data_IF_308750068899
#
_entry.id   IF_308750068899
#
_cell.length_a   1.000
_cell.length_b   1.000
_cell.length_c   1.000
_cell.angle_alpha   90.00
_cell.angle_beta   90.00
_cell.angle_gamma   90.00
#
_symmetry.space_group_name_H-M   'P 1'
#
loop_
_entity.id
_entity.type
_entity.pdbx_description
1 polymer ?
#
# COMPACT_ATOMS: atom_id res chain seq x y z
N UNK A 1 -25.68 17.66 -24.65
CA UNK A 1 -24.16 17.93 -24.23
C UNK A 1 -24.00 18.51 -22.70
N UNK A 2 -25.19 19.36 -22.14
CA UNK A 2 -24.85 19.83 -20.88
C UNK A 2 -25.10 18.72 -20.01
N UNK A 3 -26.32 17.68 -20.24
CA UNK A 3 -26.63 16.49 -19.39
C UNK A 3 -25.69 15.62 -19.35
N UNK A 4 -24.23 15.51 -20.60
CA UNK A 4 -22.89 14.43 -20.50
C UNK A 4 -22.42 15.10 -19.49
N UNK A 5 -22.24 16.35 -19.46
CA UNK A 5 -21.39 17.04 -18.61
C UNK A 5 -21.74 17.02 -17.40
N UNK A 6 -22.84 17.23 -16.90
CA UNK A 6 -23.04 16.62 -15.53
C UNK A 6 -23.32 15.59 -15.25
N UNK A 7 -23.12 14.24 -15.81
CA UNK A 7 -23.89 12.99 -15.48
C UNK A 7 -22.02 12.99 -15.33
N UNK A 8 -20.90 13.12 -16.00
CA UNK A 8 -19.65 13.42 -15.94
C UNK A 8 -19.18 14.09 -14.33
N UNK A 9 -19.73 14.90 -13.93
CA UNK A 9 -19.17 15.39 -12.88
C UNK A 9 -19.96 14.81 -11.60
N UNK A 10 -21.22 14.32 -11.56
CA UNK A 10 -21.92 13.70 -10.60
C UNK A 10 -21.25 12.25 -10.40
N UNK A 11 -20.51 11.27 -11.16
CA UNK A 11 -19.87 10.09 -11.35
C UNK A 11 -18.42 10.84 -10.24
N UNK A 12 -17.89 11.70 -10.48
CA UNK A 12 -16.43 12.01 -10.04
C UNK A 12 -16.33 13.16 -9.22
N UNK A 13 -17.21 14.07 -9.38
CA UNK A 13 -17.00 15.37 -8.97
C UNK A 13 -16.10 16.57 -9.66
N UNK A 14 -14.96 15.42 -10.24
CA UNK A 14 -14.02 16.33 -10.51
C UNK A 14 -13.77 16.82 -11.92
N UNK A 15 -14.53 16.39 -13.36
CA UNK A 15 -14.84 16.65 -14.41
C UNK A 15 -15.55 17.78 -14.51
N UNK A 16 -15.11 18.88 -15.50
CA UNK A 16 -15.65 19.90 -15.48
C UNK A 16 -15.91 20.46 -17.28
N UNK A 17 -16.70 21.32 -17.51
CA UNK A 17 -16.13 21.35 -19.00
C UNK A 17 -15.19 22.82 -18.96
N UNK A 18 -14.37 21.90 -20.39
CA UNK A 18 -13.38 23.03 -20.87
C UNK A 18 -13.95 24.10 -21.73
N UNK A 19 -13.35 25.05 -20.93
CA UNK A 19 -13.81 26.54 -21.55
C UNK A 19 -12.48 27.46 -21.46
N UNK A 20 -12.67 29.18 -21.65
CA UNK A 20 -11.77 29.85 -21.72
C UNK A 20 -10.86 30.05 -20.63
N UNK A 21 -11.75 29.79 -19.33
CA UNK A 21 -11.35 30.41 -17.91
C UNK A 21 -10.17 28.88 -17.93
N UNK A 22 -10.76 28.01 -17.71
CA UNK A 22 -9.56 26.44 -17.61
C UNK A 22 -8.72 26.52 -18.26
N UNK A 23 -8.73 27.51 -19.35
CA UNK A 23 -7.65 27.39 -20.57
C UNK A 23 -6.88 27.84 -19.97
N UNK A 24 -6.92 29.13 -19.74
CA UNK A 24 -6.05 30.25 -18.82
C UNK A 24 -5.57 29.51 -17.76
N UNK A 25 -5.84 28.81 -16.87
CA UNK A 25 -5.23 28.25 -15.79
C UNK A 25 -4.06 27.09 -16.12
N UNK A 26 -4.66 26.00 -17.09
CA UNK A 26 -3.48 25.47 -17.53
C UNK A 26 -2.81 25.96 -18.58
N UNK A 27 -2.83 27.28 -19.41
CA UNK A 27 -1.77 27.29 -19.83
C UNK A 27 -0.52 28.19 -19.39
N UNK A 28 -1.18 28.83 -17.93
CA UNK A 28 -0.32 29.11 -16.99
C UNK A 28 0.59 28.35 -16.27
N UNK A 29 0.47 27.04 -16.85
CA UNK A 29 1.21 25.66 -16.09
C UNK A 29 2.20 25.42 -17.41
N UNK A 30 2.37 26.26 -18.16
CA UNK A 30 3.56 25.72 -19.45
C UNK A 30 4.06 27.19 -20.72
N UNK A 31 5.21 27.40 -20.16
CA UNK A 31 5.47 28.85 -21.00
C UNK A 31 5.30 28.59 -22.61
N UNK A 32 5.08 27.38 -23.08
CA UNK A 32 4.36 26.86 -24.30
C UNK A 32 2.77 26.71 -24.41
N UNK A 33 2.06 27.06 -23.80
CA UNK A 33 1.10 26.44 -23.70
C UNK A 33 -0.03 27.29 -24.68
N UNK A 34 -1.09 26.32 -25.33
CA UNK A 34 -2.11 27.01 -26.05
C UNK A 34 -2.79 28.19 -25.40
N UNK A 35 -3.43 29.00 -26.40
CA UNK A 35 -4.74 29.42 -26.01
C UNK A 35 -6.10 28.81 -26.41
N UNK A 36 -6.93 29.03 -25.88
CA UNK A 36 -8.61 28.46 -26.30
C UNK A 36 -8.98 28.39 -27.43
N UNK A 37 -8.44 29.47 -28.12
CA UNK A 37 -9.20 30.22 -29.84
C UNK A 37 -7.85 29.24 -30.61
N UNK A 38 -6.73 29.14 -30.03
CA UNK A 38 -5.60 28.32 -31.13
C UNK A 38 -5.91 26.85 -30.96
N UNK A 39 -6.44 26.19 -29.60
CA UNK A 39 -6.75 24.93 -29.60
C UNK A 39 -8.07 25.05 -30.32
N UNK A 40 -9.00 25.29 -30.41
CA UNK A 40 -10.61 25.40 -30.33
C UNK A 40 -10.12 25.16 -32.27
N UNK A 41 -9.15 26.05 -32.69
CA UNK A 41 -8.96 25.98 -34.01
C UNK A 41 -8.13 24.76 -34.36
N UNK A 42 -7.16 24.61 -34.04
CA UNK A 42 -6.68 23.07 -34.32
C UNK A 42 -7.80 22.10 -34.30
N UNK A 43 -8.50 21.86 -33.21
CA UNK A 43 -9.56 20.74 -33.15
C UNK A 43 -10.65 20.69 -34.49
N UNK A 44 -10.98 22.17 -34.62
CA UNK A 44 -12.35 22.19 -35.92
C UNK A 44 -11.40 21.89 -37.21
N UNK A 45 -9.81 22.15 -37.60
CA UNK A 45 -8.64 21.68 -38.22
C UNK A 45 -9.27 19.94 -38.53
N UNK A 46 -9.33 19.47 -37.48
CA UNK A 46 -9.66 18.04 -37.60
C UNK A 46 -10.63 17.37 -37.35
N UNK A 47 -11.58 18.57 -37.62
CA UNK A 47 -12.86 17.98 -37.80
C UNK A 47 -13.45 17.35 -36.25
N UNK A 48 -13.17 17.99 -34.97
CA UNK A 48 -13.11 17.36 -34.11
C UNK A 48 -14.22 19.37 -33.45
N UNK A 49 -14.80 18.89 -32.01
CA UNK A 49 -15.83 20.04 -31.79
C UNK A 49 -14.71 20.22 -29.95
N UNK A 50 -14.56 21.38 -30.12
CA UNK A 50 -14.09 21.93 -29.06
C UNK A 50 -14.92 21.69 -27.31
N UNK A 51 -16.01 21.52 -27.73
CA UNK A 51 -17.66 21.31 -26.75
C UNK A 51 -17.55 20.04 -25.98
N UNK A 52 -16.92 18.98 -27.22
CA UNK A 52 -16.18 17.49 -26.22
C UNK A 52 -15.54 17.45 -25.42
N UNK A 53 -14.46 18.66 -25.35
CA UNK A 53 -13.46 18.39 -24.29
C UNK A 53 -13.74 18.47 -23.08
N UNK A 54 -13.38 17.70 -22.31
CA UNK A 54 -13.22 18.03 -20.66
C UNK A 54 -12.31 17.94 -20.06
N UNK A 55 -12.21 18.51 -18.81
CA UNK A 55 -10.99 18.95 -17.96
C UNK A 55 -10.94 18.37 -16.35
N UNK A 56 -9.99 17.78 -15.91
CA UNK A 56 -10.05 16.85 -14.90
C UNK A 56 -9.13 18.12 -13.74
N UNK A 57 -9.66 18.54 -13.22
CA UNK A 57 -9.15 20.08 -12.18
C UNK A 57 -8.40 19.67 -11.03
N UNK A 58 -9.15 17.79 -10.90
CA UNK A 58 -8.75 17.09 -9.48
C UNK A 58 -7.60 17.09 -8.44
N UNK A 59 -6.19 16.55 -9.91
CA UNK A 59 -5.48 15.83 -9.82
C UNK A 59 -4.06 16.82 -10.38
N UNK A 60 -3.09 16.12 -9.58
CA UNK A 60 -1.46 16.97 -9.84
C UNK A 60 -1.21 16.77 -11.44
N UNK A 61 -1.71 16.58 -11.74
CA UNK A 61 -2.03 16.64 -13.38
C UNK A 61 -2.57 16.96 -14.39
N UNK A 62 -3.46 18.46 -14.27
CA UNK A 62 -4.57 18.81 -14.63
C UNK A 62 -4.35 18.20 -16.03
N UNK A 63 -5.52 17.00 -16.51
CA UNK A 63 -5.79 16.77 -17.62
C UNK A 63 -6.67 17.42 -18.59
N UNK A 64 -6.59 17.53 -20.00
CA UNK A 64 -7.79 17.71 -20.59
C UNK A 64 -8.50 16.65 -21.63
N UNK A 65 -9.46 16.37 -21.41
CA UNK A 65 -9.82 15.06 -22.66
C UNK A 65 -10.74 14.96 -23.81
N UNK A 66 -10.51 14.98 -24.60
CA UNK A 66 -11.08 15.00 -25.71
C UNK A 66 -12.65 13.49 -25.63
N UNK A 67 -13.69 14.04 -25.59
CA UNK A 67 -14.65 12.78 -25.25
C UNK A 67 -15.81 12.89 -26.10
N UNK A 68 -15.83 12.23 -27.24
CA UNK A 68 -17.33 11.94 -28.02
C UNK A 68 -17.22 10.47 -27.74
N UNK A 69 -18.40 10.56 -26.69
CA UNK A 69 -19.29 9.23 -26.15
C UNK A 69 -20.29 8.86 -27.63
N UNK A 70 -20.33 9.34 -28.65
CA UNK A 70 -21.37 8.55 -29.43
C UNK A 70 -20.42 7.99 -30.67
N UNK A 71 -19.07 8.27 -30.73
CA UNK A 71 -18.47 7.37 -31.37
C UNK A 71 -17.20 6.66 -30.54
N UNK A 72 -17.20 6.57 -29.63
CA UNK A 72 -16.17 6.11 -28.53
C UNK A 72 -14.89 6.52 -28.95
N UNK A 73 -14.65 7.70 -29.29
CA UNK A 73 -13.07 8.54 -29.49
C UNK A 73 -12.86 9.48 -28.02
N UNK A 74 -11.59 8.93 -27.83
CA UNK A 74 -11.05 9.40 -26.59
C UNK A 74 -9.94 9.54 -26.72
N UNK A 75 -9.38 10.86 -26.12
CA UNK A 75 -8.21 11.37 -26.30
C UNK A 75 -7.20 12.16 -25.20
N UNK A 76 -6.07 11.96 -25.20
CA UNK A 76 -5.67 12.81 -24.05
C UNK A 76 -5.37 14.20 -24.68
N UNK A 77 -5.56 15.45 -24.47
CA UNK A 77 -4.90 16.73 -25.30
C UNK A 77 -3.96 17.57 -24.20
N UNK A 78 -3.01 17.40 -25.16
CA UNK A 78 -1.78 18.08 -24.18
C UNK A 78 -1.72 19.97 -24.48
N UNK A 79 -1.36 20.41 -23.98
CA UNK A 79 -1.57 21.96 -23.97
C UNK A 79 -0.07 22.57 -24.38
N UNK A 80 0.47 21.66 -24.83
CA UNK A 80 1.88 21.95 -25.45
C UNK A 80 1.82 22.38 -26.83
N UNK A 81 2.05 23.55 -27.77
CA UNK A 81 2.15 23.27 -28.91
C UNK A 81 3.55 22.36 -29.98
N UNK A 82 4.21 21.80 -29.13
CA UNK A 82 5.34 21.04 -29.87
C UNK A 82 4.89 19.53 -30.05
N UNK A 83 3.74 19.33 -28.96
CA UNK A 83 2.79 18.21 -29.42
C UNK A 83 1.84 18.15 -29.78
N UNK A 84 1.25 18.90 -30.16
CA UNK A 84 0.12 19.08 -30.60
C UNK A 84 -0.39 18.25 -32.17
N UNK A 85 0.61 18.89 -32.94
CA UNK A 85 0.93 18.16 -34.20
C UNK A 85 0.76 16.64 -34.15
N UNK A 86 1.36 16.28 -33.71
CA UNK A 86 1.95 14.88 -33.24
C UNK A 86 0.45 14.29 -32.91
N UNK A 87 0.00 14.50 -31.83
CA UNK A 87 -1.47 13.80 -31.59
C UNK A 87 -2.34 14.64 -32.66
N UNK A 88 -2.57 15.74 -33.28
CA UNK A 88 -3.46 15.56 -33.93
C UNK A 88 -3.59 14.69 -35.31
N UNK A 89 -1.83 14.21 -35.83
CA UNK A 89 -1.45 13.18 -36.90
C UNK A 89 -2.10 11.65 -36.36
N UNK A 90 -1.83 11.38 -35.07
CA UNK A 90 -2.18 10.19 -34.01
C UNK A 90 -4.33 9.98 -34.66
N UNK A 91 -4.59 11.17 -33.82
CA UNK A 91 -5.95 11.26 -34.06
C UNK A 91 -6.38 10.85 -35.05
N UNK A 92 -6.06 11.36 -36.31
CA UNK A 92 -6.50 11.54 -37.87
C UNK A 92 -6.53 10.06 -38.07
N UNK A 93 -5.46 9.44 -37.69
CA UNK A 93 -5.07 7.86 -38.01
C UNK A 93 -6.63 7.39 -36.99
N UNK A 94 -6.57 7.12 -35.92
CA UNK A 94 -6.75 6.67 -34.84
C UNK A 94 -9.11 6.79 -35.61
N UNK A 95 -8.92 7.83 -35.75
CA UNK A 95 -10.65 8.15 -36.03
C UNK A 95 -10.44 7.81 -37.77
N UNK A 96 -10.29 7.08 -38.63
CA UNK A 96 -10.63 6.38 -39.45
C UNK A 96 -12.01 5.31 -39.46
N UNK A 97 -11.56 4.48 -38.07
CA UNK A 97 -12.50 3.44 -38.14
C UNK A 97 -12.95 3.97 -36.33
N UNK A 98 -14.18 4.57 -35.72
CA UNK A 98 -14.56 4.62 -34.71
C UNK A 98 -14.47 3.45 -33.49
N UNK A 99 -13.47 3.61 -32.45
CA UNK A 99 -13.19 2.81 -31.76
C UNK A 99 -14.33 1.68 -31.12
N UNK A 100 -15.79 2.15 -30.86
CA UNK A 100 -16.97 1.42 -30.70
C UNK A 100 -16.75 -0.02 -31.99
N UNK A 101 -16.43 0.54 -33.15
CA UNK A 101 -16.77 -0.31 -34.46
C UNK A 101 -15.93 -1.39 -34.36
N UNK A 102 -14.45 -0.75 -33.92
CA UNK A 102 -13.16 -2.06 -34.02
C UNK A 102 -13.60 -2.80 -32.83
N UNK A 103 -14.27 -1.89 -31.63
CA UNK A 103 -14.35 -3.51 -30.21
C UNK A 103 -15.36 -4.52 -30.66
N UNK A 104 -16.46 -3.90 -31.82
CA UNK A 104 -18.01 -4.84 -31.71
C UNK A 104 -17.61 -5.28 -32.88
N UNK A 105 -16.47 -5.20 -34.11
CA UNK A 105 -16.60 -6.16 -35.29
C UNK A 105 -15.40 -6.92 -34.74
N UNK A 106 -13.98 -6.76 -33.54
CA UNK A 106 -13.14 -7.31 -32.97
C UNK A 106 -13.66 -8.32 -32.04
N UNK A 107 -15.16 -8.45 -31.49
CA UNK A 107 -15.05 -8.49 -29.89
C UNK A 107 -14.19 -8.70 -29.03
N UNK A 108 -13.51 -6.88 -29.16
CA UNK A 108 -12.46 -6.88 -27.84
C UNK A 108 -12.76 -5.84 -27.46
N UNK A 109 -13.62 -5.88 -26.46
CA UNK A 109 -13.89 -4.41 -25.07
C UNK A 109 -13.09 -4.23 -24.25
N UNK A 110 -12.09 -5.36 -24.04
CA UNK A 110 -10.90 -5.41 -23.15
C UNK A 110 -10.30 -4.55 -23.77
N UNK A 111 -9.52 -4.78 -24.65
CA UNK A 111 -8.84 -3.44 -25.59
C UNK A 111 -9.37 -2.65 -25.63
N UNK A 112 -10.39 -1.93 -25.90
CA UNK A 112 -11.00 -0.59 -25.94
C UNK A 112 -11.15 0.15 -24.86
N UNK A 113 -11.70 -0.50 -23.78
CA UNK A 113 -11.48 0.27 -22.51
C UNK A 113 -10.09 0.52 -21.70
N UNK A 114 -9.22 -0.85 -22.02
CA UNK A 114 -8.01 -0.27 -21.14
C UNK A 114 -6.63 0.23 -22.18
N UNK A 115 -7.07 0.46 -23.52
CA UNK A 115 -6.29 1.28 -24.71
C UNK A 115 -6.82 2.63 -24.82
N UNK A 116 -8.29 2.29 -25.34
CA UNK A 116 -8.69 3.63 -26.20
C UNK A 116 -9.35 4.52 -25.11
N UNK A 117 -10.21 4.29 -23.45
CA UNK A 117 -10.98 5.04 -22.70
C UNK A 117 -9.97 5.22 -22.00
N UNK A 118 -9.84 6.54 -21.95
CA UNK A 118 -9.02 7.42 -20.84
C UNK A 118 -9.63 6.60 -18.94
N UNK A 119 -9.01 6.54 -18.40
CA UNK A 119 -9.29 6.14 -16.99
C UNK A 119 -10.43 6.78 -16.35
N UNK A 120 -10.09 8.27 -16.52
CA UNK A 120 -11.36 8.96 -15.86
C UNK A 120 -12.65 8.76 -16.43
N UNK A 121 -12.34 8.10 -17.87
CA UNK A 121 -14.32 8.09 -18.52
C UNK A 121 -14.58 6.72 -18.47
N UNK A 122 -13.65 5.78 -18.02
CA UNK A 122 -14.24 4.41 -18.32
C UNK A 122 -15.45 3.85 -17.50
N UNK A 123 -15.60 4.44 -16.22
CA UNK A 123 -16.69 4.48 -15.63
C UNK A 123 -17.91 4.37 -15.99
N UNK A 124 -17.64 6.08 -16.49
CA UNK A 124 -18.41 7.10 -17.45
C UNK A 124 -19.10 6.40 -18.79
N UNK A 125 -18.43 5.78 -19.60
CA UNK A 125 -18.66 5.08 -20.62
C UNK A 125 -19.26 3.67 -20.47
N UNK A 126 -18.59 3.14 -19.84
CA UNK A 126 -18.98 1.63 -19.25
C UNK A 126 -20.23 1.89 -19.23
N UNK A 127 -20.95 2.36 -17.75
CA UNK A 127 -22.49 2.84 -17.30
C UNK A 127 -23.11 3.19 -18.43
N UNK A 128 -23.17 3.21 -19.60
CA UNK A 128 -23.62 4.10 -20.82
C UNK A 128 -24.17 3.22 -21.74
N UNK A 129 -22.87 2.51 -21.95
CA UNK A 129 -23.03 1.04 -22.96
C UNK A 129 -22.47 -0.11 -22.61
N UNK A 130 -22.96 -0.75 -21.17
CA UNK A 130 -22.77 -1.55 -20.57
C UNK A 130 -23.71 -2.94 -21.16
N UNK A 131 -24.39 -2.70 -21.85
CA UNK A 131 -25.86 -3.74 -22.27
C UNK A 131 -25.27 -3.94 -23.63
N UNK A 132 -24.44 -2.73 -24.42
CA UNK A 132 -23.63 -3.22 -26.22
C UNK A 132 -22.30 -4.20 -26.27
N UNK A 133 -21.80 -4.64 -24.62
CA UNK A 133 -20.83 -5.22 -24.39
C UNK A 133 -21.21 -6.81 -24.72
N UNK A 134 -20.81 -7.47 -24.99
CA UNK A 134 -20.54 -9.21 -25.51
C UNK A 134 -21.04 -9.71 -23.78
N UNK A 135 -22.64 -10.36 -23.54
CA UNK A 135 -22.94 -10.85 -22.76
C UNK A 135 -21.39 -11.48 -21.94
N UNK A 136 -20.85 -12.43 -22.54
CA UNK A 136 -19.70 -13.43 -21.69
C UNK A 136 -18.43 -12.53 -21.71
N UNK A 137 -18.22 -11.36 -21.81
CA UNK A 137 -17.01 -10.12 -21.40
C UNK A 137 -17.83 -8.99 -20.74
N UNK A 138 -19.02 -8.83 -20.53
CA UNK A 138 -19.02 -7.95 -19.44
C UNK A 138 -18.70 -7.83 -18.37
N UNK A 139 -18.43 -9.03 -17.32
CA UNK A 139 -18.08 -8.62 -16.24
C UNK A 139 -16.71 -9.16 -16.15
N UNK A 140 -15.54 -9.32 -16.97
CA UNK A 140 -14.41 -9.68 -17.16
C UNK A 140 -13.90 -7.84 -17.46
N UNK A 141 -14.87 -7.51 -18.48
CA UNK A 141 -14.18 -5.78 -18.80
C UNK A 141 -14.45 -4.99 -17.44
N UNK A 142 -15.80 -4.88 -16.88
CA UNK A 142 -16.10 -4.20 -15.58
C UNK A 142 -15.04 -4.99 -15.08
N UNK A 143 -14.54 -5.89 -14.25
CA UNK A 143 -13.29 -6.01 -13.19
C UNK A 143 -12.30 -5.52 -13.24
N UNK A 144 -11.68 -5.80 -14.94
CA UNK A 144 -10.77 -4.72 -15.18
C UNK A 144 -11.25 -3.30 -15.29
N UNK A 145 -11.63 -2.67 -15.37
CA UNK A 145 -11.96 -1.17 -14.60
C UNK A 145 -12.10 -0.97 -13.58
N UNK A 146 -13.00 -1.93 -12.74
CA UNK A 146 -13.17 -1.88 -11.77
C UNK A 146 -11.55 -1.72 -10.57
N UNK A 147 -10.76 -3.06 -10.92
CA UNK A 147 -9.12 -3.46 -10.65
C UNK A 147 -8.45 -1.89 -10.67
N UNK A 148 -8.01 -1.28 -11.63
CA UNK A 148 -7.91 -0.20 -12.33
C UNK A 148 -7.54 1.26 -11.56
N UNK A 149 -8.98 0.98 -10.87
CA UNK A 149 -9.87 2.58 -10.59
C UNK A 149 -9.63 2.27 -8.97
N UNK A 150 -8.60 2.91 -8.37
CA UNK A 150 -8.27 3.04 -6.94
C UNK A 150 -9.37 3.51 -6.06
N UNK A 151 -10.07 4.18 -6.45
CA UNK A 151 -11.57 4.85 -5.44
C UNK A 151 -13.18 4.50 -6.54
N UNK A 152 -12.89 2.76 -7.10
CA UNK A 152 -14.29 3.66 -7.62
C UNK A 152 -15.59 3.04 -7.20
N UNK A 153 -15.44 2.83 -6.23
CA UNK A 153 -16.63 2.33 -5.10
C UNK A 153 -17.33 3.58 -4.79
N UNK A 154 -18.94 2.61 -4.74
CA UNK A 154 -19.88 3.87 -4.72
C UNK A 154 -20.26 4.96 -5.91
N UNK A 155 -19.03 4.69 -7.29
CA UNK A 155 -19.56 5.46 -8.80
C UNK A 155 -20.59 4.25 -9.43
N UNK A 156 -20.62 3.03 -9.11
CA UNK A 156 -21.39 2.24 -9.80
C UNK A 156 -22.79 1.78 -9.56
N UNK A 157 -23.73 2.53 -10.72
CA UNK A 157 -24.88 2.54 -10.68
C UNK A 157 -25.55 1.01 -10.10
N UNK A 158 -26.76 0.72 -9.18
CA UNK A 158 -26.95 -0.16 -9.05
C UNK A 158 -27.52 -1.07 -9.92
N UNK A 159 -28.19 -0.58 -11.57
CA UNK A 159 -28.73 -1.43 -12.25
C UNK A 159 -27.84 -1.86 -13.21
N UNK A 160 -26.61 -0.93 -13.50
CA UNK A 160 -25.09 -2.00 -13.98
C UNK A 160 -24.91 -2.82 -13.27
N UNK A 161 -24.52 -2.69 -11.86
CA UNK A 161 -24.03 -3.93 -11.08
C UNK A 161 -24.94 -4.92 -10.88
N UNK A 162 -25.97 -5.00 -11.06
CA UNK A 162 -27.31 -6.09 -11.12
C UNK A 162 -26.84 -6.85 -12.56
N UNK A 163 -26.67 -5.78 -13.65
CA UNK A 163 -26.49 -6.34 -15.23
C UNK A 163 -25.04 -7.30 -14.83
N UNK A 164 -24.17 -6.70 -14.63
CA UNK A 164 -22.82 -6.85 -14.78
C UNK A 164 -22.82 -8.25 -14.11
N UNK A 165 -23.21 -8.40 -12.37
CA UNK A 165 -23.47 -9.58 -11.67
C UNK A 165 -23.91 -10.86 -12.19
N UNK A 166 -25.21 -10.44 -13.26
CA UNK A 166 -25.54 -11.43 -13.81
C UNK A 166 -25.03 -12.48 -14.73
N UNK A 167 -23.90 -11.71 -15.15
CA UNK A 167 -22.90 -12.39 -15.95
C UNK A 167 -21.62 -12.79 -15.20
N UNK A 168 -21.75 -12.52 -14.05
CA UNK A 168 -20.65 -13.03 -12.86
C UNK A 168 -20.11 -14.68 -13.28
N UNK A 169 -19.04 -14.92 -13.88
CA UNK A 169 -18.49 -16.47 -13.82
C UNK A 169 -18.81 -17.30 -12.37
N UNK A 170 -18.87 -18.85 -12.31
CA UNK A 170 -19.02 -19.27 -11.49
C UNK A 170 -17.39 -19.20 -10.71
N UNK A 171 -16.85 -19.17 -9.69
CA UNK A 171 -15.68 -19.11 -9.17
C UNK A 171 -15.64 -20.07 -8.17
N UNK A 172 -14.33 -21.02 -7.85
CA UNK A 172 -14.28 -21.83 -6.57
C UNK A 172 -14.49 -20.82 -5.26
N UNK A 173 -14.88 -21.44 -4.36
CA UNK A 173 -15.20 -20.20 -2.77
C UNK A 173 -13.56 -20.65 -2.28
N UNK A 174 -13.49 -19.60 -1.24
CA UNK A 174 -12.70 -19.71 -0.25
C UNK A 174 -13.14 -21.11 0.88
N UNK A 175 -12.61 -21.63 1.12
CA UNK A 175 -12.99 -22.71 2.40
C UNK A 175 -13.57 -22.42 3.57
N UNK A 176 -14.47 -22.35 3.77
CA UNK A 176 -15.25 -21.80 5.42
C UNK A 176 -14.62 -22.76 6.43
N UNK A 177 -14.87 -21.85 7.42
CA UNK A 177 -14.17 -22.02 9.09
C UNK A 177 -14.84 -23.38 9.26
N UNK A 178 -15.04 -24.10 10.69
CA UNK A 178 -15.68 -24.81 11.39
C UNK A 178 -17.31 -23.98 11.65
N UNK A 179 -17.79 -23.11 11.67
CA UNK A 179 -19.14 -22.97 11.47
C UNK A 179 -19.61 -22.71 10.11
N UNK A 180 -18.74 -23.00 9.32
CA UNK A 180 -19.40 -22.92 7.80
C UNK A 180 -19.27 -21.55 7.39
N UNK A 181 -18.30 -20.51 7.99
CA UNK A 181 -18.28 -19.02 7.51
C UNK A 181 -17.23 -18.80 6.86
N UNK A 182 -16.66 -17.80 5.97
CA UNK A 182 -15.75 -17.14 5.51
C UNK A 182 -15.34 -15.91 6.09
N UNK A 183 -13.88 -15.63 6.72
CA UNK A 183 -13.76 -14.60 7.29
C UNK A 183 -13.13 -13.87 6.11
N UNK A 184 -13.42 -12.60 6.15
CA UNK A 184 -13.17 -11.77 4.88
C UNK A 184 -12.45 -10.68 5.80
N UNK A 185 -11.54 -9.26 5.14
CA UNK A 185 -10.64 -8.60 5.50
C UNK A 185 -10.84 -7.14 4.32
N UNK A 186 -10.51 -5.91 4.93
CA UNK A 186 -10.73 -4.80 4.38
C UNK A 186 -9.73 -4.06 4.67
N UNK A 187 -8.64 -3.25 4.35
CA UNK A 187 -7.58 -2.39 4.38
C UNK A 187 -8.23 -1.02 4.33
N UNK A 188 -8.34 -0.09 4.68
CA UNK A 188 -9.09 1.23 4.22
C UNK A 188 -7.60 2.48 4.60
N UNK A 189 -7.76 2.83 4.05
CA UNK A 189 -6.78 4.54 3.75
C UNK A 189 -8.02 5.45 3.89
N UNK A 190 -7.71 6.91 3.88
CA UNK A 190 -8.21 8.42 4.36
C UNK A 190 -9.73 8.40 3.10
N UNK A 191 -9.31 7.91 1.74
CA UNK A 191 -10.28 7.85 0.78
C UNK A 191 -11.06 6.46 0.42
N UNK A 192 -11.26 5.43 1.13
CA UNK A 192 -11.69 4.42 0.98
C UNK A 192 -13.02 4.48 1.08
N UNK A 193 -13.92 3.80 0.62
CA UNK A 193 -15.14 3.17 0.66
C UNK A 193 -15.70 2.94 2.16
N UNK A 194 -16.88 3.62 2.56
CA UNK A 194 -17.39 2.57 4.33
C UNK A 194 -17.43 1.24 3.94
N UNK A 195 -16.94 0.41 4.73
CA UNK A 195 -16.93 -0.72 4.87
C UNK A 195 -18.18 -1.70 4.67
N UNK A 196 -19.42 -0.97 5.12
CA UNK A 196 -20.88 -1.02 4.91
C UNK A 196 -21.12 -1.51 3.96
N UNK A 197 -20.75 -0.48 2.60
CA UNK A 197 -21.12 -0.19 1.46
C UNK A 197 -19.87 -0.54 0.30
N UNK A 198 -18.92 -1.44 1.07
CA UNK A 198 -17.88 -1.80 0.20
C UNK A 198 -18.12 -3.29 -0.85
N UNK A 199 -18.18 -3.29 -1.91
CA UNK A 199 -18.32 -4.41 -2.76
C UNK A 199 -17.41 -5.29 -2.85
N UNK A 200 -15.73 -4.70 -2.40
CA UNK A 200 -14.48 -5.48 -2.85
C UNK A 200 -13.63 -6.02 -1.16
N UNK A 201 -13.44 -7.46 -1.10
CA UNK A 201 -12.78 -7.54 0.35
C UNK A 201 -11.74 -8.49 -0.77
N UNK A 202 -10.70 -9.21 0.42
CA UNK A 202 -9.94 -9.78 0.40
C UNK A 202 -9.92 -10.92 1.49
N UNK A 203 -9.74 -12.17 1.18
CA UNK A 203 -9.73 -13.26 2.00
C UNK A 203 -8.43 -13.00 3.05
N UNK A 204 -7.43 -12.58 2.22
CA UNK A 204 -6.30 -12.62 2.52
C UNK A 204 -6.00 -11.40 3.64
N UNK A 205 -5.35 -11.51 4.80
CA UNK A 205 -4.92 -10.34 5.98
C UNK A 205 -3.90 -9.83 5.49
N UNK A 206 -3.01 -10.68 5.11
CA UNK A 206 -1.83 -9.63 4.11
C UNK A 206 -1.89 -9.12 3.47
N UNK A 207 -3.25 -8.99 2.03
CA UNK A 207 -3.54 -8.21 1.11
C UNK A 207 -4.28 -7.27 1.77
N UNK A 208 -5.46 -7.76 2.52
CA UNK A 208 -6.41 -6.24 3.08
C UNK A 208 -5.24 -5.57 3.79
N UNK A 209 -3.89 -5.81 4.73
CA UNK A 209 -3.12 -5.07 5.37
C UNK A 209 -2.27 -4.37 4.09
N UNK A 210 -2.12 -4.93 2.86
CA UNK A 210 -1.09 -3.73 2.00
C UNK A 210 -1.80 -3.05 1.51
N UNK A 211 -3.43 -3.29 1.41
CA UNK A 211 -4.28 -2.23 0.42
C UNK A 211 -4.19 -1.05 1.84
N UNK A 212 -4.54 -1.22 2.93
CA UNK A 212 -4.31 -0.07 4.01
C UNK A 212 -3.06 0.96 4.15
N UNK A 213 -1.95 0.09 3.56
CA UNK A 213 -0.47 0.87 3.86
C UNK A 213 -0.10 1.11 2.00
N UNK A 214 -0.66 0.80 1.49
CA UNK A 214 -0.34 1.09 -0.47
C UNK A 214 -0.28 2.60 -0.12
N UNK A 215 -1.06 3.48 0.44
CA UNK A 215 -0.58 5.14 0.11
C UNK A 215 0.00 5.80 1.49
N UNK A 216 0.59 4.90 2.57
CA UNK A 216 1.42 5.55 3.61
C UNK A 216 0.55 6.08 5.00
N UNK A 217 -1.02 5.89 4.41
CA UNK A 217 -1.81 6.31 5.49
C UNK A 217 -2.81 5.70 5.84
N UNK A 218 -2.70 4.52 6.31
CA UNK A 218 -4.10 3.62 7.07
C UNK A 218 -4.29 3.93 7.97
N UNK A 219 -5.78 4.25 7.41
CA UNK A 219 -6.53 4.68 8.66
C UNK A 219 -7.08 3.44 9.57
N UNK A 220 -7.49 2.27 9.39
CA UNK A 220 -8.30 0.78 9.55
C UNK A 220 -8.47 -0.18 8.90
N UNK A 221 -7.92 -1.22 9.85
CA UNK A 221 -8.19 -2.84 9.10
C UNK A 221 -9.65 -3.61 9.74
N UNK A 222 -10.19 -3.71 8.83
CA UNK A 222 -11.69 -4.39 9.03
C UNK A 222 -11.78 -5.90 8.59
N UNK A 223 -12.56 -6.36 9.59
CA UNK A 223 -12.93 -7.67 9.07
C UNK A 223 -14.48 -8.44 9.28
N UNK A 224 -14.76 -9.30 8.69
CA UNK A 224 -16.55 -9.74 8.89
C UNK A 224 -16.34 -11.13 8.51
N UNK A 225 -17.41 -11.88 9.15
CA UNK A 225 -17.70 -13.37 8.59
C UNK A 225 -18.69 -13.68 7.47
N UNK A 226 -18.74 -14.12 6.66
CA UNK A 226 -19.68 -14.22 5.12
C UNK A 226 -20.07 -15.51 5.14
N UNK A 227 -21.68 -15.93 5.15
CA UNK A 227 -21.47 -17.53 4.31
C UNK A 227 -21.18 -17.59 3.00
N UNK A 228 -20.89 -18.61 2.06
CA UNK A 228 -20.19 -18.66 0.98
C UNK A 228 -21.22 -18.44 -0.36
N UNK A 229 -22.76 -18.32 0.07
CA UNK A 229 -23.62 -17.66 -0.61
C UNK A 229 -23.95 -16.00 -1.04
N UNK A 230 -23.47 -15.42 0.28
CA UNK A 230 -23.44 -14.10 0.21
C UNK A 230 -21.82 -13.44 -0.77
N UNK A 231 -21.36 -14.12 -0.90
CA UNK A 231 -20.36 -13.88 -2.38
C UNK A 231 -20.39 -14.13 -3.25
N UNK A 232 -20.45 -13.44 -4.61
CA UNK A 232 -20.68 -13.30 -5.76
C UNK A 232 -19.20 -13.73 -6.79
N UNK A 233 -18.34 -13.88 -6.60
CA UNK A 233 -17.42 -14.00 -6.89
C UNK A 233 -15.63 -14.03 -6.04
N UNK A 234 -15.04 -14.90 -6.15
CA UNK A 234 -13.90 -15.40 -5.56
C UNK A 234 -12.48 -15.20 -6.70
N UNK A 235 -11.67 -14.33 -6.58
CA UNK A 235 -10.63 -14.05 -7.71
C UNK A 235 -9.17 -14.62 -6.71
N UNK A 236 -8.71 -15.74 -6.96
CA UNK A 236 -7.75 -16.07 -6.04
C UNK A 236 -6.26 -16.17 -6.83
N UNK A 237 -6.38 -16.56 -8.33
CA UNK A 237 -5.23 -16.26 -8.97
C UNK A 237 -4.79 -15.17 -9.92
N UNK A 238 -5.01 -13.96 -10.56
CA UNK A 238 -4.42 -13.40 -11.14
C UNK A 238 -3.80 -12.32 -10.66
N UNK A 239 -3.82 -12.02 -9.42
CA UNK A 239 -3.41 -10.45 -8.92
C UNK A 239 -3.06 -11.03 -7.53
N UNK A 240 -2.96 -12.35 -6.84
CA UNK A 240 -3.01 -12.73 -5.51
C UNK A 240 -3.55 -12.01 -4.27
N UNK A 241 -4.69 -10.85 -4.61
CA UNK A 241 -5.35 -10.36 -3.82
C UNK A 241 -6.07 -10.87 -3.33
N UNK A 242 -6.62 -12.62 -3.57
CA UNK A 242 -7.47 -12.97 -2.70
C UNK A 242 -9.21 -12.35 -2.73
N UNK A 243 -9.39 -11.51 -3.84
CA UNK A 243 -10.30 -10.76 -3.68
C UNK A 243 -11.73 -11.00 -3.66
N UNK A 244 -12.59 -11.20 -2.74
CA UNK A 244 -14.18 -11.48 -2.33
C UNK A 244 -14.86 -10.39 -3.03
N UNK A 245 -15.42 -10.34 -3.87
CA UNK A 245 -16.57 -9.87 -4.24
C UNK A 245 -18.36 -10.26 -3.72
N UNK A 246 -18.69 -9.24 -2.73
CA UNK A 246 -19.90 -9.29 -2.43
C UNK A 246 -21.45 -9.39 -2.98
N UNK A 247 -21.85 -10.01 -2.60
CA UNK A 247 -23.66 -9.76 -3.61
C UNK A 247 -23.80 -8.59 -3.18
N UNK A 248 -24.21 -7.36 -3.99
CA UNK A 248 -25.31 -6.42 -3.23
C UNK A 248 -26.37 -6.46 -2.60
N UNK A 249 -26.29 -5.26 -1.02
CA UNK A 249 -27.03 -5.81 -0.49
C UNK A 249 -26.43 -6.52 0.94
N UNK A 250 -25.49 -7.33 0.80
CA UNK A 250 -25.21 -7.91 1.52
C UNK A 250 -25.14 -7.24 3.19
N UNK A 251 -25.72 -7.56 4.18
CA UNK A 251 -25.14 -7.07 5.52
C UNK A 251 -23.92 -7.67 6.41
N UNK A 252 -22.91 -7.21 7.30
CA UNK A 252 -22.09 -7.11 7.30
C UNK A 252 -21.85 -7.19 8.98
N UNK A 253 -21.43 -8.20 9.88
CA UNK A 253 -20.98 -7.24 11.04
C UNK A 253 -19.84 -7.02 11.17
N UNK A 254 -19.35 -5.68 11.31
CA UNK A 254 -18.17 -5.47 10.90
C UNK A 254 -17.36 -5.60 12.16
N UNK A 255 -16.08 -5.84 12.26
CA UNK A 255 -15.51 -6.30 13.59
C UNK A 255 -13.99 -5.30 13.26
N UNK A 256 -13.49 -4.06 13.89
CA UNK A 256 -12.02 -3.51 13.31
C UNK A 256 -11.52 -4.07 14.12
N UNK A 257 -9.91 -3.78 13.80
CA UNK A 257 -8.82 -4.54 14.45
C UNK A 257 -8.15 -3.54 15.28
N UNK A 258 -7.54 -3.88 16.25
CA UNK A 258 -7.27 -2.54 17.28
C UNK A 258 -5.29 -2.28 16.74
N UNK A 259 -5.65 -1.30 15.88
CA UNK A 259 -4.71 -0.94 15.11
C UNK A 259 -4.19 0.65 15.20
N UNK A 260 -3.53 1.25 15.42
CA UNK A 260 -3.04 2.49 15.93
C UNK A 260 -2.74 3.25 14.11
N UNK A 261 -3.69 4.31 13.60
CA UNK A 261 -3.65 4.96 12.40
C UNK A 261 -2.18 4.98 11.90
N UNK A 262 -2.01 5.30 10.30
CA UNK A 262 -1.16 6.06 9.99
C UNK A 262 -0.80 6.85 9.41
N UNK A 263 -1.94 7.87 9.92
CA UNK A 263 -2.50 9.21 9.34
C UNK A 263 -1.34 10.17 9.65
N UNK A 264 -1.12 11.70 8.68
CA UNK A 264 -0.30 12.32 8.84
C UNK A 264 -0.14 13.38 10.30
N UNK A 265 -1.21 13.28 11.14
CA UNK A 265 -1.85 13.68 12.42
C UNK A 265 -1.13 12.88 13.47
N UNK A 266 -1.35 11.44 13.05
CA UNK A 266 -0.87 10.40 14.17
C UNK A 266 0.41 9.71 14.28
N UNK A 267 0.91 10.03 13.70
CA UNK A 267 2.50 9.73 13.45
C UNK A 267 3.74 10.78 13.77
N UNK A 268 3.73 11.74 13.69
CA UNK A 268 4.14 12.76 14.44
C UNK A 268 4.05 12.91 15.85
N UNK A 269 2.85 12.56 16.27
CA UNK A 269 2.24 12.63 17.34
C UNK A 269 2.98 11.39 18.38
N UNK A 270 2.50 10.49 17.39
CA UNK A 270 3.20 9.05 18.39
C UNK A 270 4.71 8.92 18.16
N UNK A 271 5.62 9.37 17.21
CA UNK A 271 6.93 10.06 17.36
C UNK A 271 7.73 10.67 18.54
N UNK A 272 6.96 11.72 18.94
CA UNK A 272 7.29 12.82 19.21
C UNK A 272 8.06 12.50 21.09
N UNK A 273 7.51 11.54 21.58
CA UNK A 273 8.73 11.15 22.86
C UNK A 273 9.81 10.45 22.61
N UNK A 274 9.87 9.69 21.62
CA UNK A 274 11.09 8.73 21.16
C UNK A 274 12.36 9.33 20.48
N UNK A 275 11.74 10.52 19.71
CA UNK A 275 12.88 10.83 18.86
C UNK A 275 14.21 11.32 19.24
N UNK A 276 14.25 11.66 20.70
CA UNK A 276 15.54 11.87 20.88
C UNK A 276 16.53 10.32 21.22
N UNK A 277 15.79 9.53 21.56
CA UNK A 277 16.46 8.39 21.79
C UNK A 277 16.57 7.64 20.34
N UNK A 278 15.87 7.49 19.58
CA UNK A 278 15.81 7.26 17.90
C UNK A 278 17.03 7.99 17.58
N UNK A 279 17.39 9.58 17.48
CA UNK A 279 18.57 10.05 16.90
C UNK A 279 19.86 9.79 17.79
N UNK A 280 19.93 9.15 19.10
CA UNK A 280 20.86 8.67 19.75
C UNK A 280 21.40 7.78 19.38
N UNK A 281 20.46 6.73 18.64
CA UNK A 281 20.73 5.14 18.89
C UNK A 281 20.79 4.99 17.13
N UNK A 282 19.99 5.91 16.66
CA UNK A 282 20.48 5.88 15.09
C UNK A 282 21.62 6.19 14.31
N UNK A 283 22.33 7.12 15.48
CA UNK A 283 23.53 7.53 14.97
C UNK A 283 24.52 6.39 14.90
N UNK A 284 24.21 5.20 15.87
CA UNK A 284 25.13 4.02 16.38
C UNK A 284 24.77 3.17 15.09
N UNK A 285 23.27 3.11 14.82
CA UNK A 285 23.12 2.18 13.87
C UNK A 285 24.07 2.53 11.89
N UNK A 286 24.01 3.84 12.11
CA UNK A 286 24.92 4.58 10.48
C UNK A 286 26.24 4.32 10.71
N UNK A 287 26.79 4.11 12.06
CA UNK A 287 28.25 3.88 12.11
C UNK A 287 28.81 2.65 12.18
N UNK A 288 27.18 1.45 12.32
CA UNK A 288 28.13 0.29 12.11
C UNK A 288 28.17 -0.18 11.08
N UNK A 289 28.01 0.43 9.85
CA UNK A 289 28.48 0.19 8.54
C UNK A 289 27.87 -1.08 7.67
N UNK A 290 26.18 -0.81 8.37
CA UNK A 290 25.39 -1.42 7.18
C UNK A 290 24.82 -0.65 5.56
N UNK A 291 24.62 -2.09 5.02
CA UNK A 291 24.43 -1.18 3.36
C UNK A 291 23.88 -0.13 3.02
N UNK A 292 23.39 1.05 2.35
CA UNK A 292 22.31 1.74 1.59
C UNK A 292 21.70 0.61 1.12
N UNK A 293 19.76 0.67 1.71
CA UNK A 293 18.76 -0.10 1.05
C UNK A 293 18.47 0.37 -0.70
N UNK A 294 19.00 -0.63 -1.53
CA UNK A 294 19.20 -0.79 -2.88
C UNK A 294 17.84 -1.29 -3.50
N UNK A 295 17.92 -1.80 -4.82
CA UNK A 295 16.58 -2.32 -5.81
C UNK A 295 17.52 -4.22 -5.04
N UNK A 296 18.57 -4.14 -4.76
CA UNK A 296 19.22 -5.46 -3.97
C UNK A 296 19.79 -5.66 -2.24
N UNK A 297 18.96 -4.63 -1.88
CA UNK A 297 19.37 -5.05 -0.58
C UNK A 297 18.18 -4.54 0.64
N UNK A 298 17.55 -5.28 0.50
CA UNK A 298 16.10 -5.21 1.89
C UNK A 298 16.11 -4.79 3.42
N UNK A 299 17.36 -5.64 3.39
CA UNK A 299 18.24 -5.83 4.74
C UNK A 299 19.07 -4.80 5.78
N UNK A 300 19.55 -3.54 4.78
CA UNK A 300 20.71 -2.61 5.16
C UNK A 300 20.12 -1.43 6.32
N UNK A 301 20.21 -0.74 6.44
CA UNK A 301 20.00 0.56 7.42
C UNK A 301 18.92 0.85 7.63
N UNK A 302 17.62 0.94 6.20
CA UNK A 302 16.57 1.20 6.61
C UNK A 302 15.71 0.41 7.22
N UNK A 303 16.10 -0.66 7.25
CA UNK A 303 15.91 -1.54 8.13
C UNK A 303 15.73 -1.52 9.38
N UNK A 304 17.18 -1.54 9.57
CA UNK A 304 17.58 -1.22 11.13
C UNK A 304 16.84 -0.20 11.89
N UNK A 305 16.85 0.96 10.80
CA UNK A 305 16.25 2.13 11.69
C UNK A 305 14.70 2.18 12.23
N UNK A 306 14.07 1.40 11.09
CA UNK A 306 12.60 1.06 11.03
C UNK A 306 12.02 -0.11 12.37
N UNK A 307 12.72 -1.04 12.53
CA UNK A 307 12.85 -1.78 13.33
C UNK A 307 13.89 -1.26 15.06
N UNK A 308 14.56 -0.83 14.91
CA UNK A 308 14.77 0.28 16.41
C UNK A 308 13.71 1.34 16.61
N UNK A 309 12.70 2.06 15.24
CA UNK A 309 12.36 3.01 16.18
C UNK A 309 10.72 2.05 16.25
N UNK A 310 10.28 1.37 15.87
CA UNK A 310 9.44 0.28 16.04
C UNK A 310 9.74 -0.11 17.69
N UNK A 311 10.65 -0.70 17.97
CA UNK A 311 11.32 -1.50 19.49
C UNK A 311 11.22 0.08 20.40
N UNK A 312 11.28 1.18 19.88
CA UNK A 312 11.09 2.54 21.04
C UNK A 312 10.06 2.49 21.30
N UNK A 313 8.90 2.74 20.26
CA UNK A 313 7.73 3.26 20.50
C UNK A 313 6.84 1.41 21.16
N UNK A 314 7.42 0.63 21.15
CA UNK A 314 6.71 -0.23 22.26
C UNK A 314 7.39 -0.67 23.34
N UNK A 315 8.85 -0.29 23.90
CA UNK A 315 9.19 0.27 25.27
C UNK A 315 8.89 1.55 25.69
N UNK A 316 8.33 2.19 24.99
CA UNK A 316 7.46 3.44 25.38
C UNK A 316 6.34 3.38 25.58
N UNK A 317 5.02 2.89 25.03
CA UNK A 317 4.02 2.88 25.02
C UNK A 317 2.97 1.32 25.48
N UNK A 318 4.15 0.27 25.28
CA UNK A 318 3.77 -0.83 25.25
C UNK A 318 2.69 -1.05 26.75
N UNK A 319 2.86 -0.42 27.86
CA UNK A 319 2.24 -0.76 29.33
C UNK A 319 2.89 -1.94 29.59
N UNK A 320 4.12 -2.55 29.31
CA UNK A 320 5.06 -3.51 29.30
C UNK A 320 5.51 -3.43 30.35
N UNK A 321 5.81 -3.79 31.84
CA UNK A 321 6.70 -3.80 32.69
C UNK A 321 7.98 -4.51 32.50
N UNK A 322 9.18 -3.76 31.63
CA UNK A 322 10.35 -3.93 31.18
C UNK A 322 11.45 -2.97 32.25
N UNK A 323 12.28 -3.18 32.77
CA UNK A 323 13.31 -2.95 33.40
C UNK A 323 14.39 -1.67 32.27
N UNK A 324 14.43 -1.21 32.28
CA UNK A 324 15.55 -0.26 31.65
C UNK A 324 16.99 -1.73 31.02
N UNK A 325 16.90 -2.24 31.53
CA UNK A 325 17.95 -3.23 30.83
C UNK A 325 17.49 -4.05 29.92
N UNK A 326 15.53 -4.01 30.25
CA UNK A 326 15.08 -5.05 29.16
C UNK A 326 15.12 -4.07 28.14
N UNK A 327 14.69 -2.90 28.15
CA UNK A 327 14.72 -1.48 27.01
C UNK A 327 15.88 -1.37 26.71
N UNK A 328 16.69 -1.86 26.98
CA UNK A 328 18.63 -1.73 26.07
C UNK A 328 18.70 -2.88 25.45
N UNK A 329 18.54 -4.44 26.45
CA UNK A 329 18.41 -5.78 26.02
C UNK A 329 18.04 -5.51 24.31
N UNK A 330 16.41 -4.99 23.95
CA UNK A 330 15.95 -4.77 22.99
C UNK A 330 16.39 -3.74 21.97
N UNK A 331 17.09 -2.88 22.00
CA UNK A 331 17.76 -1.80 21.56
C UNK A 331 19.38 -2.67 20.37
N UNK A 332 19.59 -3.03 21.51
CA UNK A 332 20.84 -4.02 21.54
C UNK A 332 20.29 -4.60 20.03
N UNK A 333 19.45 -5.64 20.73
CA UNK A 333 19.15 -6.69 19.04
C UNK A 333 18.86 -5.54 18.14
N UNK A 334 18.12 -4.65 18.40
CA UNK A 334 17.34 -3.91 17.20
C UNK A 334 18.66 -3.55 16.18
N UNK A 335 19.53 -3.06 17.08
CA UNK A 335 20.92 -2.67 16.23
C UNK A 335 21.78 -3.41 15.24
N UNK A 336 22.03 -4.86 15.85
CA UNK A 336 22.65 -5.70 15.87
C UNK A 336 21.99 -7.10 15.22
N UNK A 337 20.61 -7.62 15.31
CA UNK A 337 20.25 -8.71 14.75
C UNK A 337 20.53 -8.95 13.40
N UNK A 338 20.98 -8.46 12.83
CA UNK A 338 20.53 -8.29 10.91
C UNK A 338 22.68 -8.00 10.43
N UNK A 339 23.69 -7.75 11.53
CA UNK A 339 24.91 -7.52 11.40
C UNK A 339 25.87 -8.22 10.56
N UNK A 340 25.70 -9.82 10.98
CA UNK A 340 26.11 -11.05 10.20
C UNK A 340 25.39 -11.01 8.82
N UNK A 341 24.51 -10.45 7.74
CA UNK A 341 23.63 -11.41 7.04
C UNK A 341 24.65 -10.59 5.85
N UNK A 342 25.12 -11.54 4.90
CA UNK A 342 25.82 -11.95 4.17
C UNK A 342 24.87 -11.74 2.31
N UNK A 343 23.86 -12.28 2.56
CA UNK A 343 22.95 -12.39 1.34
C UNK A 343 21.37 -11.88 1.79
N UNK A 344 20.57 -12.15 0.74
CA UNK A 344 19.22 -11.53 0.55
C UNK A 344 17.86 -12.97 0.70
N UNK A 345 19.06 -14.04 0.48
CA UNK A 345 18.25 -15.55 0.37
C UNK A 345 17.57 -15.67 1.69
N UNK A 346 16.71 -16.38 1.62
CA UNK A 346 16.36 -17.19 3.17
C UNK A 346 17.42 -17.78 3.66
N UNK A 347 18.41 -17.19 5.31
CA UNK A 347 18.71 -17.66 5.69
C UNK A 347 18.91 -17.93 7.07
N UNK A 348 18.23 -19.18 7.60
CA UNK A 348 18.24 -19.38 8.83
C UNK A 348 19.49 -19.57 9.92
N UNK A 349 20.59 -19.08 9.31
CA UNK A 349 21.91 -19.07 10.32
C UNK A 349 22.63 -17.58 10.16
N UNK A 350 22.07 -16.98 9.74
CA UNK A 350 22.58 -15.41 9.67
C UNK A 350 21.83 -14.76 11.08
N UNK A 351 21.34 -15.17 12.07
CA UNK A 351 21.50 -15.07 13.24
C UNK A 351 22.69 -15.42 14.30
N UNK A 352 23.30 -16.70 13.75
CA UNK A 352 24.46 -17.37 14.37
C UNK A 352 25.55 -16.42 13.76
N UNK A 353 25.79 -16.38 12.47
CA UNK A 353 26.75 -14.97 11.88
C UNK A 353 26.57 -13.75 12.51
N UNK A 354 25.79 -12.95 12.87
CA UNK A 354 25.72 -11.61 13.26
C UNK A 354 26.06 -12.18 15.06
N UNK A 355 25.99 -12.97 15.91
CA UNK A 355 26.62 -13.50 17.29
C UNK A 355 28.07 -13.53 16.95
N UNK A 356 28.69 -14.46 16.02
CA UNK A 356 30.07 -14.86 16.10
C UNK A 356 30.67 -13.30 15.60
N UNK A 357 29.87 -12.38 14.66
CA UNK A 357 30.32 -11.37 14.32
C UNK A 357 31.14 -10.15 15.69
N UNK A 358 29.84 -10.00 16.55
CA UNK A 358 29.68 -9.27 17.47
C UNK A 358 30.82 -10.11 18.69
N UNK A 359 31.05 -11.30 18.83
CA UNK A 359 31.88 -11.76 19.37
C UNK A 359 33.60 -11.63 18.82
N UNK A 360 34.00 -12.10 17.43
CA UNK A 360 35.00 -11.85 16.68
C UNK A 360 35.51 -10.63 17.14
N UNK A 361 34.75 -9.82 16.80
CA UNK A 361 34.70 -8.10 16.56
C UNK A 361 34.83 -7.23 18.18
N UNK A 362 34.42 -7.87 18.90
CA UNK A 362 34.19 -7.74 20.19
C UNK A 362 33.29 -5.87 20.39
N UNK A 363 32.39 -6.25 19.29
CA UNK A 363 31.27 -5.03 19.42
C UNK A 363 30.65 -4.79 20.45
N UNK A 364 30.93 -3.47 20.74
CA UNK A 364 30.56 -2.61 22.07
C UNK A 364 29.82 -1.30 21.44
N UNK A 365 28.28 -0.86 22.02
CA UNK A 365 27.43 0.04 21.67
C UNK A 365 28.04 1.16 22.75
N UNK A 366 28.14 2.29 22.46
CA UNK A 366 28.28 3.57 22.83
C UNK A 366 26.98 3.35 23.85
N UNK A 367 26.91 3.66 25.00
CA UNK A 367 25.93 4.50 25.45
C UNK A 367 25.18 2.82 25.68
N UNK A 368 25.50 1.65 25.72
CA UNK A 368 24.58 0.66 25.72
C UNK A 368 25.62 -0.51 26.66
N UNK A 369 25.30 -0.18 28.27
CA UNK A 369 25.81 -1.67 29.11
C UNK A 369 24.78 -2.33 29.48
N UNK A 370 24.94 -3.24 29.40
CA UNK A 370 24.18 -4.56 30.30
C UNK A 370 25.28 -5.31 31.01
N UNK A 371 24.72 -6.21 31.55
CA UNK A 371 24.70 -7.17 32.45
C UNK A 371 25.18 -8.44 31.84
N UNK A 372 26.18 -8.97 32.82
CA UNK A 372 26.68 -10.60 31.87
C UNK A 372 25.31 -10.92 31.66
N UNK A 373 24.45 -11.22 32.27
CA UNK A 373 23.32 -12.02 32.14
C UNK A 373 22.36 -10.97 30.94
N UNK A 374 22.16 -9.65 31.00
CA UNK A 374 21.74 -8.79 30.23
C UNK A 374 22.77 -9.29 28.27
N UNK A 375 23.96 -8.80 28.34
CA UNK A 375 24.56 -9.70 26.87
C UNK A 375 23.81 -10.67 26.61
N UNK A 376 24.09 -11.91 27.96
CA UNK A 376 23.43 -13.36 27.30
C UNK A 376 22.35 -13.69 26.41
N UNK A 377 21.02 -13.09 27.26
CA UNK A 377 20.03 -12.55 26.67
C UNK A 377 19.76 -11.81 25.41
N UNK A 378 20.60 -10.84 24.75
CA UNK A 378 20.54 -10.16 23.81
C UNK A 378 20.98 -11.13 23.07
N UNK A 379 22.30 -11.83 22.95
CA UNK A 379 22.89 -12.46 21.93
C UNK A 379 21.73 -13.71 21.68
N UNK A 380 20.80 -14.57 23.15
CA UNK A 380 20.12 -15.30 22.55
C UNK A 380 18.97 -14.53 21.50
N UNK A 381 18.41 -13.57 21.65
CA UNK A 381 17.38 -13.26 20.65
C UNK A 381 18.19 -12.99 19.45
N UNK A 382 19.48 -12.50 19.30
CA UNK A 382 20.09 -12.01 17.78
C UNK A 382 19.89 -13.65 17.16
N UNK A 383 20.89 -14.51 18.04
CA UNK A 383 20.69 -15.44 17.58
C UNK A 383 19.84 -16.47 16.83
N UNK A 384 18.60 -16.15 17.60
CA UNK A 384 17.44 -17.14 17.66
C UNK A 384 16.37 -16.49 16.66
N UNK A 385 16.21 -15.12 16.21
CA UNK A 385 15.15 -14.59 15.56
C UNK A 385 14.94 -14.76 14.48
N UNK A 386 15.90 -15.01 13.50
CA UNK A 386 15.15 -15.81 12.31
C UNK A 386 14.69 -17.14 12.18
N UNK A 387 14.94 -17.94 13.32
CA UNK A 387 14.23 -19.14 13.39
C UNK A 387 12.58 -19.33 13.79
N UNK A 388 12.05 -20.70 13.63
CA UNK A 388 10.56 -20.69 13.73
C UNK A 388 10.46 -20.41 15.22
N UNK A 389 9.42 -20.33 15.78
CA UNK A 389 8.77 -19.68 17.64
C UNK A 389 9.11 -21.09 18.10
N UNK A 390 8.77 -22.22 17.48
CA UNK A 390 8.89 -23.02 18.32
C UNK A 390 10.65 -23.47 18.73
N UNK A 391 11.48 -23.80 17.63
CA UNK A 391 13.01 -24.03 17.92
C UNK A 391 13.02 -22.57 18.81
N UNK A 392 13.26 -21.70 17.95
CA UNK A 392 13.75 -20.32 19.05
C UNK A 392 13.40 -20.56 20.74
N UNK A 393 12.27 -20.49 21.04
CA UNK A 393 11.22 -20.66 22.45
C UNK A 393 12.10 -21.97 22.97
N UNK A 394 12.35 -23.03 22.50
CA UNK A 394 13.22 -24.32 22.60
C UNK A 394 14.24 -24.09 23.28
N UNK A 395 14.94 -23.30 22.65
CA UNK A 395 16.92 -23.03 22.77
C UNK A 395 16.55 -21.85 23.73
N UNK A 396 15.87 -20.86 23.96
CA UNK A 396 16.00 -20.02 25.44
C UNK A 396 15.21 -20.79 26.16
N UNK A 397 14.50 -21.34 26.34
CA UNK A 397 14.55 -22.00 27.54
C UNK A 397 14.79 -23.24 28.71
N UNK A 398 15.89 -23.84 27.31
CA UNK A 398 16.87 -24.82 27.66
C UNK A 398 18.36 -24.18 27.75
N UNK A 399 18.09 -22.85 28.15
CA UNK A 399 19.87 -22.48 28.03
C UNK A 399 20.32 -22.31 29.74
N UNK A 400 21.28 -23.12 29.72
CA UNK A 400 21.64 -23.29 30.80
C UNK A 400 22.14 -22.75 32.20
N UNK A 401 21.76 -22.82 33.08
CA UNK A 401 22.33 -21.79 34.51
C UNK A 401 21.60 -20.66 34.38
N UNK A 402 20.24 -20.36 33.39
CA UNK A 402 19.05 -19.93 33.59
C UNK A 402 18.36 -20.44 34.81
N UNK A 403 17.82 -19.38 35.45
CA UNK A 403 17.39 -19.90 36.79
C UNK A 403 15.08 -19.71 35.94
N UNK A 404 14.20 -20.40 36.76
CA UNK A 404 12.86 -20.32 35.77
C UNK A 404 12.46 -18.47 35.30
N UNK A 405 13.26 -17.69 36.32
CA UNK A 405 13.10 -16.28 36.23
C UNK A 405 13.28 -15.82 34.90
N UNK A 406 14.85 -16.11 34.84
CA UNK A 406 15.74 -15.64 33.69
C UNK A 406 14.81 -16.22 32.62
N UNK A 407 14.64 -17.33 32.08
CA UNK A 407 14.12 -18.11 30.98
C UNK A 407 12.85 -17.54 31.04
N UNK A 408 11.74 -17.21 31.52
CA UNK A 408 10.52 -15.99 31.31
C UNK A 408 10.99 -14.66 30.73
N UNK A 409 12.03 -14.27 31.52
CA UNK A 409 12.53 -12.99 30.73
C UNK A 409 12.70 -13.11 30.00
N UNK A 410 13.71 -13.71 29.06
CA UNK A 410 14.29 -14.12 27.81
C UNK A 410 13.46 -14.41 26.92
N UNK A 411 12.02 -15.53 27.31
CA UNK A 411 10.82 -15.54 26.58
C UNK A 411 10.11 -14.31 26.10
N UNK A 412 9.88 -13.70 26.79
CA UNK A 412 9.25 -12.47 26.89
C UNK A 412 9.92 -11.66 26.00
N UNK A 413 11.24 -11.70 26.27
CA UNK A 413 12.04 -10.36 25.20
C UNK A 413 12.19 -10.92 23.78
N UNK A 414 12.38 -12.10 23.78
CA UNK A 414 12.18 -12.76 22.23
C UNK A 414 10.97 -12.43 21.41
N UNK A 415 9.49 -12.94 21.91
CA UNK A 415 8.15 -12.30 21.36
C UNK A 415 8.36 -11.13 21.30
N UNK A 416 8.82 -10.48 22.13
CA UNK A 416 8.92 -8.73 21.51
C UNK A 416 10.11 -8.35 19.95
N UNK A 417 11.31 -8.64 20.39
CA UNK A 417 12.18 -8.76 19.28
C UNK A 417 11.67 -9.19 17.78
N UNK A 418 10.95 -10.47 18.04
CA UNK A 418 10.41 -11.19 16.61
C UNK A 418 9.64 -10.27 16.21
N UNK A 419 8.99 -9.95 16.91
CA UNK A 419 7.40 -8.74 16.50
C UNK A 419 8.26 -7.08 15.98
N UNK A 420 9.38 -7.22 16.36
CA UNK A 420 9.83 -5.72 16.36
C UNK A 420 10.23 -6.02 14.75
N UNK A 421 10.92 -6.97 14.68
CA UNK A 421 11.62 -7.21 12.95
C UNK A 421 10.50 -7.61 12.18
N UNK A 422 9.56 -8.53 12.59
CA UNK A 422 8.62 -9.10 11.96
C UNK A 422 7.72 -8.32 10.82
N UNK A 423 7.29 -6.63 11.67
CA UNK A 423 6.15 -5.84 11.79
C UNK A 423 6.93 -5.26 10.53
N UNK A 424 8.18 -4.85 10.31
CA UNK A 424 9.29 -4.89 9.19
C UNK A 424 9.18 -5.27 7.64
N UNK A 425 8.48 -6.79 8.13
CA UNK A 425 7.74 -6.97 6.81
C UNK A 425 6.92 -6.66 5.73
N UNK A 426 6.17 -5.77 5.86
CA UNK A 426 5.39 -4.48 5.45
C UNK A 426 6.26 -4.12 4.47
N UNK A 427 7.35 -3.86 4.20
CA UNK A 427 8.48 -3.85 3.17
C UNK A 427 8.18 -4.58 2.12
N UNK A 428 7.94 -6.20 2.42
CA UNK A 428 7.85 -6.95 0.82
C UNK A 428 6.41 -7.49 0.91
N UNK A 429 5.47 -6.58 1.41
CA UNK A 429 4.37 -6.92 1.25
C UNK A 429 3.50 -8.48 1.97
N UNK A 430 4.35 -8.55 2.75
CA UNK A 430 4.19 -10.18 3.19
C UNK A 430 4.26 -9.96 4.79
N UNK A 431 3.32 -9.10 5.66
CA UNK A 431 3.27 -9.22 6.84
C UNK A 431 1.68 -9.64 7.24
N UNK A 432 1.69 -10.86 7.57
CA UNK A 432 0.20 -11.47 8.47
C UNK A 432 0.37 -10.74 10.11
N UNK A 433 -0.39 -10.32 10.04
CA UNK A 433 -0.43 -9.36 11.72
C UNK A 433 -0.71 -10.32 12.81
N UNK A 434 -1.48 -11.80 12.10
CA UNK A 434 -2.19 -12.78 13.31
C UNK A 434 -1.00 -13.50 13.89
N UNK A 435 0.17 -13.52 13.39
CA UNK A 435 1.95 -13.91 13.60
C UNK A 435 1.99 -13.19 14.78
N UNK A 436 1.60 -11.80 15.09
CA UNK A 436 2.13 -11.30 15.82
C UNK A 436 1.65 -11.75 17.33
N UNK A 437 2.87 -11.68 18.35
CA UNK A 437 2.98 -12.05 19.36
C UNK A 437 2.38 -11.56 20.71
N UNK A 438 2.65 -10.25 20.65
CA UNK A 438 2.77 -9.50 21.94
C UNK A 438 1.51 -8.35 21.18
N UNK A 439 0.49 -7.98 22.50
CA UNK A 439 -0.92 -7.14 22.18
C UNK A 439 -0.50 -5.74 21.58
N UNK A 440 0.55 -5.35 22.03
CA UNK A 440 0.93 -3.66 21.40
C UNK A 440 1.17 -4.21 20.08
N UNK A 441 2.43 -5.13 19.79
CA UNK A 441 3.04 -5.12 18.05
C UNK A 441 1.52 -5.81 17.36
N UNK A 442 0.36 -6.28 17.86
CA UNK A 442 -0.87 -6.22 16.90
C UNK A 442 -1.27 -4.89 16.79
N UNK A 443 -0.92 -3.72 17.38
CA UNK A 443 -1.47 -2.63 17.30
C UNK A 443 -1.05 -1.96 16.34
N UNK A 444 0.64 -1.90 15.96
CA UNK A 444 1.36 -1.46 14.85
C UNK A 444 1.73 -1.67 13.53
N UNK A 445 1.10 -2.30 13.36
CA UNK A 445 1.08 -3.05 11.43
C UNK A 445 0.69 -1.71 10.52
N UNK A 446 -0.33 -0.60 10.54
CA UNK A 446 -0.59 0.63 10.13
C UNK A 446 0.82 1.67 10.19
N UNK A 447 1.24 1.53 11.39
CA UNK A 447 2.34 2.56 11.94
C UNK A 447 3.64 2.57 11.10
N UNK A 448 3.72 0.65 10.96
CA UNK A 448 4.50 -0.14 10.12
C UNK A 448 4.93 0.46 8.72
N UNK A 449 3.47 -0.07 8.26
CA UNK A 449 3.71 0.66 6.80
C UNK A 449 3.93 2.57 6.65
N UNK A 450 3.34 2.96 7.38
CA UNK A 450 3.42 4.28 7.11
C UNK A 450 5.24 4.87 8.04
N UNK A 451 5.65 3.89 7.85
CA UNK A 451 7.02 4.28 8.03
C UNK A 451 8.11 3.92 7.15
N UNK A 452 7.64 3.19 6.30
CA UNK A 452 8.14 2.90 4.86
C UNK A 452 8.88 4.32 3.77
N UNK A 453 7.58 5.54 4.01
CA UNK A 453 7.74 6.65 3.22
C UNK A 453 8.87 7.55 4.16
N UNK A 454 8.97 7.45 5.42
CA UNK A 454 9.80 8.42 6.57
C UNK A 454 10.77 8.45 6.27
N UNK A 455 11.70 9.85 5.99
CA UNK A 455 13.03 9.62 5.84
C UNK A 455 13.99 9.79 6.76
N UNK A 456 13.91 8.50 7.43
CA UNK A 456 14.81 7.94 8.71
C UNK A 456 16.35 8.07 8.85
N UNK A 457 16.21 7.76 7.49
CA UNK A 457 18.01 7.37 7.44
C UNK A 457 18.60 9.06 7.06
N UNK A 458 17.88 10.19 6.46
CA UNK A 458 18.44 11.55 6.36
C UNK A 458 18.00 11.96 7.16
N UNK A 459 17.02 11.95 7.86
CA UNK A 459 16.86 12.81 9.20
C UNK A 459 17.90 12.70 10.30
N UNK A 460 18.71 10.98 10.49
CA UNK A 460 19.76 11.07 11.13
C UNK A 460 21.14 11.58 10.57
N UNK A 461 21.11 11.67 9.34
CA UNK A 461 22.37 12.15 9.15
C UNK A 461 22.44 13.80 8.78
N UNK A 462 21.14 14.45 9.32
CA UNK A 462 21.21 15.54 9.40
C UNK A 462 21.40 16.14 10.60
N UNK A 463 20.63 15.58 11.25
CA UNK A 463 21.17 15.34 13.13
C UNK A 463 22.83 15.25 13.31
N UNK A 464 23.42 14.07 12.80
CA UNK A 464 25.10 14.24 12.99
C UNK A 464 25.40 15.12 12.25
N UNK A 465 25.19 15.80 11.06
CA UNK A 465 25.92 17.14 10.48
C UNK A 465 25.69 18.21 11.39
N UNK A 466 24.88 18.10 11.66
CA UNK A 466 24.54 19.50 13.26
C UNK A 466 25.34 19.82 13.97
N UNK A 467 25.13 18.07 14.63
CA UNK A 467 26.21 17.66 16.00
C UNK A 467 27.65 18.06 15.08
N UNK A 468 28.04 18.16 14.00
CA UNK A 468 29.57 18.03 13.65
C UNK A 468 30.18 16.80 14.18
N UNK A 469 29.30 15.53 14.04
CA UNK A 469 29.71 14.29 14.00
C UNK A 469 29.37 13.45 12.30
N UNK A 470 30.60 14.02 11.39
CA UNK A 470 30.52 13.17 10.30
C UNK A 470 30.43 11.88 10.30
N UNK A 471 30.10 10.87 9.34
CA UNK A 471 30.28 9.31 9.26
C UNK A 471 31.92 9.62 8.62
N UNK A 472 32.49 8.47 9.26
CA UNK A 472 34.08 8.43 8.43
C UNK A 472 33.61 6.99 8.13
#
# INVERSE_FOLDING_TARGET
>A
MQKHLSLIQDVRGCMTRFDPLTQEIVAAQSEDGLTYDELKQVLEECGMNIEKVVFDGTRTFQNAFYADFEKGHYCWIPFQRANLRSIISTMNQQFRVPGLDRARQNRDWAAFYMIEVPLPMQIYDFQRRYRDIDPDQVFSVWSSIHTHLDYANGMWQPEVLEYVFSHAPRTEMPEPDEDGLITIYRGMGEKSQPAETALSWSSSPVCALWFANRSARGTRLVSARVKPEQILVYNAGHTGEHEVILRPGTKLEIQEADMIPSTEDHIPQLLAPVTLDFFRYGTIAVNLGYPEEGLFSCHGIKHILRVLLLTLLYCHYSGSELSEEDKLILIYFSLLHDIGRDSEDEDDSHGDKSVDLIRKNSIRLKGIQLSKKGYRIAKLLIRHHCRSDEVGLERITKVPNFSAQDARRATKLYRIAKDMDGLDRVRFNGLDFRYLRTPYARRLPLVAGGLLEEPLLECIKESMAEAGEVPQ
#
